data_IF_577891926257
#
_entry.id   IF_577891926257
#
_cell.length_a   1.000
_cell.length_b   1.000
_cell.length_c   1.000
_cell.angle_alpha   90.00
_cell.angle_beta   90.00
_cell.angle_gamma   90.00
#
_symmetry.space_group_name_H-M   'P 1'
#
loop_
_entity.id
_entity.type
_entity.pdbx_description
1 polymer ?
#
# COMPACT_ATOMS: atom_id res chain seq x y z
N UNK A 1 -6.65 8.95 -13.16
CA UNK A 1 -6.16 9.53 -14.31
C UNK A 1 -6.45 9.79 -15.67
N UNK A 2 -7.00 9.02 -16.35
CA UNK A 2 -8.16 8.82 -17.47
C UNK A 2 -8.64 9.42 -17.57
N UNK A 3 -9.85 9.89 -16.61
CA UNK A 3 -11.03 10.50 -16.69
C UNK A 3 -10.78 11.79 -16.33
N UNK A 4 -9.67 13.07 -16.40
CA UNK A 4 -9.56 14.34 -16.69
C UNK A 4 -9.27 14.34 -17.91
N UNK A 5 -8.66 13.27 -18.63
CA UNK A 5 -7.76 13.64 -19.94
C UNK A 5 -8.86 13.17 -20.90
N UNK A 6 -9.62 12.68 -20.75
CA UNK A 6 -10.75 12.48 -21.78
C UNK A 6 -12.22 13.68 -21.12
N UNK A 7 -12.11 14.35 -20.61
CA UNK A 7 -13.09 15.50 -20.50
C UNK A 7 -11.85 16.86 -20.95
N UNK A 8 -10.77 16.69 -21.07
CA UNK A 8 -10.14 17.74 -21.69
C UNK A 8 -10.11 17.47 -23.66
N UNK A 9 -10.49 16.49 -23.93
CA UNK A 9 -10.21 16.08 -25.17
C UNK A 9 -11.84 15.98 -25.70
N UNK A 10 -12.89 16.67 -24.57
CA UNK A 10 -14.19 16.16 -24.85
C UNK A 10 -14.43 17.16 -26.55
N UNK A 11 -15.16 16.73 -27.45
CA UNK A 11 -15.51 17.67 -28.53
C UNK A 11 -16.06 18.65 -28.57
N UNK A 12 -17.11 18.78 -27.63
CA UNK A 12 -17.66 20.32 -27.23
C UNK A 12 -16.74 20.86 -25.97
N UNK A 13 -16.02 21.77 -26.74
CA UNK A 13 -15.20 22.77 -26.21
C UNK A 13 -15.78 23.43 -24.33
N UNK A 14 -17.50 23.71 -24.76
CA UNK A 14 -17.83 24.40 -23.92
C UNK A 14 -17.86 23.57 -22.31
N UNK A 15 -17.61 21.88 -22.41
CA UNK A 15 -17.68 20.90 -21.40
C UNK A 15 -16.48 20.86 -21.36
N UNK A 16 -15.15 21.39 -21.72
CA UNK A 16 -13.74 20.98 -21.23
C UNK A 16 -13.60 22.22 -20.50
N UNK A 17 -12.86 21.04 -18.86
CA UNK A 17 -12.22 21.84 -17.85
C UNK A 17 -11.32 23.33 -18.26
N UNK A 18 -11.26 24.02 -17.84
CA UNK A 18 -10.21 24.69 -17.37
C UNK A 18 -8.93 24.54 -16.69
N UNK A 19 -7.96 25.37 -17.08
CA UNK A 19 -6.79 24.26 -16.49
C UNK A 19 -6.58 25.01 -15.35
N UNK A 20 -7.16 25.63 -14.33
CA UNK A 20 -7.05 25.84 -13.22
C UNK A 20 -7.93 24.79 -12.56
N UNK A 21 -8.96 24.16 -12.97
CA UNK A 21 -9.59 23.32 -12.61
C UNK A 21 -8.70 21.52 -12.75
N UNK A 22 -8.15 21.39 -14.05
CA UNK A 22 -7.03 20.61 -14.51
C UNK A 22 -6.14 20.55 -13.50
N UNK A 23 -4.99 21.55 -12.93
CA UNK A 23 -4.65 21.25 -12.13
C UNK A 23 -4.68 20.72 -10.71
N UNK A 24 -5.69 21.42 -10.02
CA UNK A 24 -6.50 21.08 -9.12
C UNK A 24 -6.75 19.59 -9.10
N UNK A 25 -7.37 18.68 -10.35
CA UNK A 25 -7.44 17.56 -10.26
C UNK A 25 -6.19 16.57 -10.35
N UNK A 26 -5.03 17.50 -11.03
CA UNK A 26 -3.73 16.73 -10.81
C UNK A 26 -3.34 16.88 -9.40
N UNK A 27 -3.21 17.69 -8.93
CA UNK A 27 -2.68 17.89 -7.46
C UNK A 27 -3.23 17.20 -6.54
N UNK A 28 -4.39 16.61 -6.87
CA UNK A 28 -5.24 15.87 -5.56
C UNK A 28 -4.71 14.58 -5.95
N UNK A 29 -4.64 14.00 -7.75
CA UNK A 29 -4.09 12.77 -7.55
C UNK A 29 -2.77 12.20 -7.39
N UNK A 30 -2.04 13.50 -7.51
CA UNK A 30 -0.62 13.20 -6.54
C UNK A 30 -0.66 13.21 -5.63
N UNK A 31 -1.00 13.99 -4.95
CA UNK A 31 -1.25 13.59 -2.94
C UNK A 31 -2.12 12.08 -2.61
N UNK A 32 -2.92 11.63 -3.65
CA UNK A 32 -3.62 10.60 -3.20
C UNK A 32 -2.49 9.24 -4.02
N UNK A 33 -1.65 9.40 -4.95
CA UNK A 33 -0.58 9.12 -5.19
C UNK A 33 0.64 8.27 -4.29
N UNK A 34 0.75 9.95 -3.65
CA UNK A 34 1.85 9.96 -2.49
C UNK A 34 1.75 8.95 -1.08
N UNK A 35 0.25 9.27 -0.73
CA UNK A 35 -0.39 8.59 0.30
C UNK A 35 -0.39 6.91 0.45
N UNK A 36 -0.52 6.64 -1.10
CA UNK A 36 -0.49 5.19 -1.42
C UNK A 36 0.89 4.50 -1.35
N UNK A 37 1.48 5.26 -1.84
CA UNK A 37 3.36 4.70 -2.09
C UNK A 37 3.49 4.59 -0.62
N UNK A 38 3.37 5.88 0.11
CA UNK A 38 3.57 5.74 1.89
C UNK A 38 3.27 4.52 2.77
N UNK A 39 1.87 4.51 2.42
CA UNK A 39 0.88 3.42 2.73
C UNK A 39 1.48 2.29 2.65
N UNK A 40 1.88 1.45 1.37
CA UNK A 40 2.80 -0.13 0.75
C UNK A 40 3.80 0.13 0.88
N UNK A 41 4.75 1.35 1.40
CA UNK A 41 5.70 1.42 2.08
C UNK A 41 5.80 0.50 3.50
N UNK A 42 4.99 1.07 4.27
CA UNK A 42 4.90 0.80 5.77
C UNK A 42 3.89 -0.45 5.75
N UNK A 43 3.42 -1.09 4.73
CA UNK A 43 3.01 -2.48 5.13
C UNK A 43 3.71 -3.40 4.33
N UNK A 44 4.78 -2.84 3.66
CA UNK A 44 5.83 -3.85 3.39
C UNK A 44 6.70 -3.83 4.73
N UNK A 45 7.24 -2.95 5.16
CA UNK A 45 7.81 -2.66 6.22
C UNK A 45 7.20 -3.72 7.62
N UNK A 46 5.86 -3.68 7.37
CA UNK A 46 5.71 -4.32 8.92
C UNK A 46 5.14 -5.92 7.99
N UNK A 47 5.30 -6.67 7.20
CA UNK A 47 5.58 -8.06 6.66
C UNK A 47 6.70 -8.57 6.52
N UNK A 48 7.69 -7.52 6.52
CA UNK A 48 9.63 -7.84 6.71
C UNK A 48 9.55 -8.08 8.26
N UNK A 49 8.93 -7.00 9.39
CA UNK A 49 9.67 -6.99 10.81
C UNK A 49 8.88 -8.31 10.82
N UNK A 50 7.87 -9.13 10.32
CA UNK A 50 6.88 -10.07 11.05
C UNK A 50 7.40 -11.27 10.39
N UNK A 51 8.64 -11.30 8.94
CA UNK A 51 8.84 -12.42 8.52
C UNK A 51 10.38 -12.42 9.38
N UNK A 52 10.91 -11.18 9.78
CA UNK A 52 12.15 -11.23 10.51
C UNK A 52 12.08 -11.95 11.62
N UNK A 53 11.31 -11.60 12.36
CA UNK A 53 10.55 -11.75 13.62
C UNK A 53 9.82 -12.35 14.25
N UNK A 54 9.55 -13.99 13.12
CA UNK A 54 8.51 -14.89 13.64
C UNK A 54 8.22 -15.37 15.02
N UNK A 55 7.45 -14.59 16.15
CA UNK A 55 6.93 -14.68 17.13
C UNK A 55 6.09 -16.28 16.95
N UNK A 56 7.30 -17.11 17.78
CA UNK A 56 6.11 -18.10 18.55
C UNK A 56 6.25 -18.79 19.64
N UNK A 57 5.37 -17.83 20.22
CA UNK A 57 4.66 -17.94 22.00
C UNK A 57 4.48 -19.19 22.12
N UNK A 58 3.76 -19.68 20.68
CA UNK A 58 2.63 -21.07 21.40
C UNK A 58 3.38 -22.27 21.05
N UNK A 59 4.80 -22.54 20.11
CA UNK A 59 5.37 -23.40 19.89
C UNK A 59 6.25 -23.80 20.44
N UNK A 60 7.19 -22.94 21.21
CA UNK A 60 8.95 -23.35 22.04
C UNK A 60 8.25 -24.15 22.95
N UNK A 61 7.07 -23.92 23.11
CA UNK A 61 7.31 -25.39 24.49
C UNK A 61 6.68 -26.55 23.87
N UNK A 62 6.26 -26.81 22.70
CA UNK A 62 6.29 -28.27 22.21
C UNK A 62 7.99 -28.46 21.64
N UNK A 63 8.61 -27.61 21.11
CA UNK A 63 9.61 -28.13 20.48
C UNK A 63 10.64 -28.27 21.76
N UNK A 64 10.67 -28.05 22.76
CA UNK A 64 11.55 -28.11 23.82
C UNK A 64 10.82 -29.65 24.55
N UNK A 65 9.95 -29.64 24.79
CA UNK A 65 9.46 -31.05 25.14
C UNK A 65 9.48 -32.41 24.69
N UNK A 66 9.43 -32.57 22.72
CA UNK A 66 9.90 -33.31 22.18
C UNK A 66 11.05 -33.11 22.12
N UNK A 67 12.64 -32.62 22.19
CA UNK A 67 13.49 -32.74 22.58
C UNK A 67 14.08 -33.34 23.73
N UNK A 68 13.70 -33.24 25.08
CA UNK A 68 13.82 -33.84 26.26
C UNK A 68 13.46 -35.21 26.11
N UNK A 69 12.25 -35.83 25.35
CA UNK A 69 11.86 -37.13 25.62
C UNK A 69 12.73 -37.95 24.59
N UNK A 70 13.68 -38.04 23.34
CA UNK A 70 14.40 -38.00 22.36
C UNK A 70 15.80 -39.00 23.53
N UNK A 71 16.34 -37.78 24.60
CA UNK A 71 17.24 -37.54 25.43
C UNK A 71 17.10 -38.76 26.78
N UNK A 72 16.26 -39.80 26.81
CA UNK A 72 15.99 -41.19 27.62
C UNK A 72 16.17 -42.40 26.64
#
# INVERSE_FOLDING_TARGET
MLKISVSCLEEDRTKRPNMSAVVQTLVTVEDETREAIVNAKVETSKTIWKAINPLPVEHACTVALVRSQQAQ
#
